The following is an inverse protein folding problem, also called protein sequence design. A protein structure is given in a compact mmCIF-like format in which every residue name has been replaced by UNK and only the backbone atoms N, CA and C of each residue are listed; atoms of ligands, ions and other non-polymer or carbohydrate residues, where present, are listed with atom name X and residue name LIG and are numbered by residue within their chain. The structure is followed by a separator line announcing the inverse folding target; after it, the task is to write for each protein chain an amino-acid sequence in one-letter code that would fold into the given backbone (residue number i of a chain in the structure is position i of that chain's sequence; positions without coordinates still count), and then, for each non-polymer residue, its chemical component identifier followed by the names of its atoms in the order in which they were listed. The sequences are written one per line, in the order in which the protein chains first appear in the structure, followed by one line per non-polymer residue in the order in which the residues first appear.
data_IF_745637487403
#
_entry.id   IF_745637487403
#
_cell.length_a   1.000
_cell.length_b   1.000
_cell.length_c   1.000
_cell.angle_alpha   90.00
_cell.angle_beta   90.00
_cell.angle_gamma   90.00
#
_symmetry.space_group_name_H-M   'P 1'
#
loop_
_entity.id
_entity.type
_entity.pdbx_description
1 polymer ?
#
# COMPACT_ATOMS: atom_id res chain seq x y z
N UNK A 1 -10.99 -17.86 1.94
CA UNK A 1 -10.88 -16.96 3.14
C UNK A 1 -9.20 -15.76 2.61
N UNK A 2 -9.54 -14.60 2.89
CA UNK A 2 -8.42 -13.88 2.24
C UNK A 2 -7.00 -13.41 3.54
N UNK A 3 -6.09 -14.22 2.75
CA UNK A 3 -5.00 -14.14 4.32
C UNK A 3 -4.50 -12.35 4.22
N UNK A 4 -3.49 -12.29 5.08
CA UNK A 4 -3.18 -10.74 5.79
C UNK A 4 -2.57 -10.16 4.78
N UNK A 5 -2.14 -10.56 3.34
CA UNK A 5 -1.94 -9.64 2.54
C UNK A 5 -2.96 -9.03 1.35
N UNK A 6 -4.15 -10.39 1.36
CA UNK A 6 -4.96 -10.00 0.56
C UNK A 6 -5.65 -8.72 1.20
N UNK A 7 -6.01 -8.55 2.87
CA UNK A 7 -6.63 -7.45 3.38
C UNK A 7 -6.27 -6.40 3.44
N UNK A 8 -4.58 -6.38 3.21
CA UNK A 8 -3.93 -5.09 3.58
C UNK A 8 -3.93 -4.66 1.70
N UNK A 9 -3.95 -5.23 1.05
CA UNK A 9 -4.18 -4.98 -0.77
C UNK A 9 -5.75 -3.71 -0.46
N UNK A 10 -6.30 -4.62 -0.34
CA UNK A 10 -7.92 -3.96 0.09
C UNK A 10 -7.80 -2.40 0.55
N UNK A 11 -7.54 -2.49 1.66
CA UNK A 11 -6.92 -0.97 2.38
C UNK A 11 -6.48 -0.21 1.76
N UNK A 12 -5.22 -0.90 1.28
CA UNK A 12 -4.17 0.22 0.44
C UNK A 12 -5.67 0.74 -1.20
N UNK A 13 -5.79 0.21 -1.65
CA UNK A 13 -6.69 0.13 -2.92
C UNK A 13 -8.01 1.09 -2.62
N UNK A 14 -8.03 0.56 -1.21
CA UNK A 14 -9.18 1.75 -0.76
C UNK A 14 -8.90 3.53 -0.40
N UNK A 15 -7.75 3.53 -0.01
CA UNK A 15 -7.09 4.86 0.91
C UNK A 15 -6.73 5.46 -0.40
N UNK A 16 -5.94 4.43 -1.56
CA UNK A 16 -5.60 5.32 -2.41
C UNK A 16 -6.25 5.63 -3.56
N UNK A 17 -7.39 5.06 -3.42
CA UNK A 17 -8.72 5.75 -4.62
C UNK A 17 -9.45 7.13 -4.85
N UNK A 18 -8.70 7.48 -2.98
CA UNK A 18 -9.41 8.89 -2.38
C UNK A 18 -8.22 9.49 -3.46
N UNK A 19 -6.67 9.44 -3.73
CA UNK A 19 -5.99 10.34 -4.47
C UNK A 19 -5.28 11.37 -3.09
N UNK A 20 -5.47 11.48 -2.40
CA UNK A 20 -4.89 12.61 -1.45
C UNK A 20 -3.94 12.40 -0.56
N UNK A 21 -3.73 11.05 -0.10
CA UNK A 21 -2.95 10.43 0.82
C UNK A 21 -1.76 10.60 0.48
N UNK A 22 -0.40 11.52 1.29
CA UNK A 22 0.99 11.33 1.08
C UNK A 22 1.15 10.11 1.31
N UNK A 23 2.53 9.58 1.21
CA UNK A 23 3.10 8.22 1.35
C UNK A 23 3.46 7.81 3.21
N UNK A 24 3.55 8.87 3.57
CA UNK A 24 3.20 8.97 5.12
C UNK A 24 1.92 8.48 6.09
N UNK A 25 0.98 9.31 5.29
CA UNK A 25 -0.33 9.31 5.71
C UNK A 25 -1.13 7.77 5.36
N UNK A 26 -0.56 7.48 4.28
CA UNK A 26 -1.00 6.30 3.48
C UNK A 26 -0.87 4.85 4.95
N UNK A 27 0.82 5.45 4.97
CA UNK A 27 1.50 4.14 5.55
C UNK A 27 0.58 4.33 7.08
N UNK A 28 0.72 5.47 7.60
CA UNK A 28 0.02 5.61 8.62
C UNK A 28 -1.51 4.51 9.15
N UNK A 29 -2.32 4.90 7.96
CA UNK A 29 -3.73 5.06 7.69
C UNK A 29 -4.15 2.83 7.67
N UNK A 30 -2.84 2.68 6.67
CA UNK A 30 -2.71 1.30 6.92
C UNK A 30 -2.55 0.55 7.88
N UNK A 31 -1.64 1.32 8.52
CA UNK A 31 -1.64 0.39 10.05
C UNK A 31 -2.39 0.39 11.08
N UNK A 32 -3.07 1.23 10.92
CA UNK A 32 -4.00 1.84 11.99
C UNK A 32 -4.97 0.88 11.36
N UNK A 33 -5.64 0.61 10.57
CA UNK A 33 -6.95 -0.44 10.16
C UNK A 33 -5.79 -1.64 10.82
N UNK A 34 -4.58 -2.04 10.27
CA UNK A 34 -3.98 -3.63 10.30
C UNK A 34 -2.89 -3.20 11.61
N UNK A 35 -2.97 -3.26 12.40
CA UNK A 35 -1.76 -3.48 13.72
C UNK A 35 -0.95 -3.97 13.56
N UNK A 36 -0.87 -5.13 12.89
CA UNK A 36 -0.37 -5.77 13.45
C UNK A 36 0.34 -6.79 12.09
N UNK A 37 0.31 -5.46 11.06
CA UNK A 37 1.08 -5.56 10.10
C UNK A 37 2.09 -4.83 9.85
N UNK A 38 3.39 -5.62 9.27
CA UNK A 38 4.58 -4.91 9.79
C UNK A 38 4.83 -4.07 8.25
N UNK A 39 5.56 -2.83 8.16
CA UNK A 39 5.86 -1.85 7.39
C UNK A 39 6.33 -2.80 6.25
N UNK A 40 7.11 -4.31 6.59
CA UNK A 40 7.54 -4.77 5.18
C UNK A 40 6.08 -5.49 4.02
N UNK A 41 5.19 -5.89 5.63
CA UNK A 41 4.51 -6.47 4.60
C UNK A 41 2.98 -5.20 3.98
N UNK A 42 3.06 -4.25 4.34
CA UNK A 42 2.44 -3.20 3.81
C UNK A 42 2.97 -2.64 2.72
N UNK A 43 4.54 -2.83 2.29
CA UNK A 43 4.81 -2.18 1.53
C UNK A 43 5.09 -3.66 0.10
N UNK A 44 5.17 -4.60 0.55
CA UNK A 44 4.91 -5.67 -0.04
C UNK A 44 3.48 -5.90 -0.73
N UNK A 45 2.31 -5.61 -0.54
CA UNK A 45 1.40 -5.81 -0.89
C UNK A 45 1.30 -4.73 -1.73
N UNK A 46 1.52 -3.30 -1.56
CA UNK A 46 1.55 -1.98 -2.32
C UNK A 46 2.26 -2.61 -3.99
N UNK A 47 3.25 -3.50 -3.79
CA UNK A 47 4.08 -3.80 -4.92
C UNK A 47 3.11 -4.53 -5.79
N UNK A 48 2.11 -5.72 -5.01
CA UNK A 48 1.42 -6.30 -5.70
C UNK A 48 0.10 -5.35 -6.58
N UNK A 49 -0.52 -4.16 -5.45
CA UNK A 49 -0.84 -3.46 -6.12
C UNK A 49 -1.20 -2.89 -7.43
N UNK A 50 0.08 -2.83 -7.38
CA UNK A 50 0.98 -1.72 -8.88
C UNK A 50 0.78 -2.46 -9.69
N UNK A 51 1.10 -3.83 -9.62
CA UNK A 51 1.36 -5.30 -10.94
C UNK A 51 -0.09 -5.24 -11.04
N UNK A 52 -1.01 -5.15 -9.91
CA UNK A 52 -2.67 -5.57 -10.50
C UNK A 52 -3.14 -4.58 -10.97
N UNK A 53 -2.68 -3.18 -10.45
CA UNK A 53 -3.54 -1.68 -11.27
C UNK A 53 -2.91 -1.10 -12.66
N UNK A 54 -1.51 -1.92 -13.24
CA UNK A 54 -0.54 -0.83 -14.13
C UNK A 54 -1.50 -1.16 -15.44
N UNK A 55 -2.33 -1.57 -15.69
CA UNK A 55 -3.02 -1.62 -16.75
C UNK A 55 -4.78 -1.02 -16.56
N UNK A 56 -5.27 -0.95 -15.50
CA UNK A 56 -6.45 -0.51 -15.31
C UNK A 56 -6.57 1.17 -14.70
N UNK A 57 -5.45 1.17 -13.88
CA UNK A 57 -5.63 2.50 -13.32
C UNK A 57 -3.89 2.75 -13.00
N UNK A 58 -3.20 3.06 -14.07
CA UNK A 58 -2.09 3.48 -14.11
C UNK A 58 -1.51 5.12 -12.81
N UNK A 59 -2.72 5.07 -12.95
CA UNK A 59 -2.35 6.64 -12.06
C UNK A 59 -2.22 6.05 -10.31
N UNK A 60 -3.25 5.16 -10.00
CA UNK A 60 -3.23 4.55 -8.76
C UNK A 60 -1.87 3.74 -8.40
N UNK A 61 -1.28 3.06 -9.62
CA UNK A 61 -0.87 2.14 -9.88
C UNK A 61 0.92 2.85 -8.93
N UNK A 62 0.78 4.45 -9.86
CA UNK A 62 1.91 5.15 -9.96
C UNK A 62 2.10 5.49 -8.43
N UNK A 63 1.03 6.06 -7.44
CA UNK A 63 1.15 6.76 -6.37
C UNK A 63 1.39 5.34 -5.75
N UNK A 64 1.09 4.14 -5.72
CA UNK A 64 1.29 2.93 -4.95
C UNK A 64 2.53 2.69 -4.81
N UNK A 65 3.38 3.12 -6.30
CA UNK A 65 4.56 2.68 -6.47
C UNK A 65 5.59 3.70 -5.52
N UNK A 66 4.97 5.03 -5.71
CA UNK A 66 5.87 5.95 -4.92
C UNK A 66 5.91 5.83 -3.78
N UNK A 67 4.23 5.47 -2.78
CA UNK A 67 4.17 5.12 -1.45
C UNK A 67 4.87 3.90 -0.89
N UNK A 68 5.43 2.58 -2.19
CA UNK A 68 6.47 1.57 -1.50
C UNK A 68 7.41 1.95 -1.46
N UNK A 69 8.14 2.57 -2.66
CA UNK A 69 9.53 3.56 -2.83
C UNK A 69 9.79 3.96 -1.74
N UNK A 70 8.99 5.11 -1.22
CA UNK A 70 9.35 6.08 -0.38
C UNK A 70 9.37 5.26 1.07
N UNK A 71 8.89 4.14 1.59
CA UNK A 71 9.13 3.69 2.43
C UNK A 71 9.56 2.30 2.56
N UNK A 72 10.25 1.72 1.38
CA UNK A 72 11.09 0.63 1.82
C UNK A 72 12.86 1.06 2.10
N UNK A 73 12.92 2.36 1.45
CA UNK A 73 14.61 2.54 2.09
C UNK A 73 14.66 2.74 3.44
N UNK A 74 13.38 2.76 4.16
CA UNK A 74 13.29 3.71 5.37
C UNK A 74 13.87 2.41 6.94
N UNK A 75 14.84 1.89 6.23
CA UNK A 75 15.37 0.72 7.22
C UNK A 75 13.60 -0.33 7.72
N UNK A 76 14.01 -1.10 8.65
CA UNK A 76 13.41 -2.55 8.67
C UNK A 76 12.33 -2.02 9.65
N UNK A 77 11.39 -3.50 9.64
CA UNK A 77 10.81 -3.62 10.68
C UNK A 77 11.45 -4.17 12.05
#
# INVERSE_FOLDING_TARGET
MADKNDTIKDTLLELSSTGTLRPRDLLKAVRKAHPSARKKEVVWAAFACVIELADRKPQTARQLQDFAIANRGDGEE
#
